data_IF_889083541315
#
_entry.id   IF_889083541315
#
_cell.length_a   1.000
_cell.length_b   1.000
_cell.length_c   1.000
_cell.angle_alpha   90.00
_cell.angle_beta   90.00
_cell.angle_gamma   90.00
#
_symmetry.space_group_name_H-M   'P 1'
#
loop_
_entity.id
_entity.type
_entity.pdbx_description
1 polymer ?
#
# COMPACT_ATOMS: atom_id res chain seq x y z
N UNK A 1 68.49 19.82 12.28
CA UNK A 1 67.25 18.94 11.89
C UNK A 1 65.46 18.51 12.52
N UNK A 2 64.99 19.54 11.80
CA UNK A 2 63.47 19.51 11.86
C UNK A 2 62.35 20.36 11.11
N UNK A 3 62.93 20.51 10.02
CA UNK A 3 61.14 21.02 9.05
C UNK A 3 61.04 19.93 7.60
N UNK A 4 61.57 19.05 7.60
CA UNK A 4 61.09 18.31 6.16
C UNK A 4 60.63 16.93 5.77
N UNK A 5 59.75 16.98 7.63
CA UNK A 5 58.68 15.59 7.69
C UNK A 5 57.91 16.02 7.30
N UNK A 6 57.02 17.17 8.24
CA UNK A 6 55.74 17.63 8.49
C UNK A 6 54.78 17.66 7.11
N UNK A 7 55.06 17.88 5.77
CA UNK A 7 54.45 18.96 4.92
C UNK A 7 54.21 17.34 4.59
N UNK A 8 54.18 16.29 4.05
CA UNK A 8 54.01 15.04 3.85
C UNK A 8 52.53 14.40 4.48
N UNK A 9 52.71 14.38 6.06
CA UNK A 9 51.58 14.20 6.70
C UNK A 9 50.12 15.40 6.29
N UNK A 10 50.26 16.48 6.06
CA UNK A 10 49.40 17.09 5.98
C UNK A 10 48.75 17.12 4.63
N UNK A 11 49.32 16.83 3.62
CA UNK A 11 48.41 16.15 2.57
C UNK A 11 47.63 14.84 2.72
N UNK A 12 48.50 13.80 3.40
CA UNK A 12 47.51 12.43 3.72
C UNK A 12 46.59 12.61 4.10
N UNK A 13 46.34 13.58 5.41
CA UNK A 13 45.58 14.18 5.90
C UNK A 13 43.94 14.49 5.13
N UNK A 14 44.26 15.43 4.34
CA UNK A 14 43.51 16.34 3.18
C UNK A 14 42.91 15.02 2.41
N UNK A 15 43.58 14.16 2.12
CA UNK A 15 43.05 13.10 0.99
C UNK A 15 42.52 11.69 1.92
N UNK A 16 42.88 11.88 3.05
CA UNK A 16 41.85 11.26 3.68
C UNK A 16 40.34 11.96 4.15
N UNK A 17 40.43 12.59 4.56
CA UNK A 17 39.10 14.05 4.17
C UNK A 17 38.50 13.79 3.48
N UNK A 18 38.75 14.32 1.93
CA UNK A 18 38.61 14.11 1.19
C UNK A 18 38.21 13.00 0.52
N UNK A 19 38.19 11.44 0.80
CA UNK A 19 38.26 10.06 0.57
C UNK A 19 37.92 9.31 1.20
N UNK A 20 36.81 9.79 2.77
CA UNK A 20 35.88 9.22 3.60
C UNK A 20 34.72 9.70 3.22
N UNK A 21 34.12 10.30 1.66
CA UNK A 21 32.76 10.30 1.83
C UNK A 21 32.21 9.65 0.68
N UNK A 22 32.53 8.19 0.22
CA UNK A 22 31.63 7.25 -0.30
C UNK A 22 30.43 7.08 0.80
N UNK A 23 29.82 7.28 1.04
CA UNK A 23 28.73 7.01 1.86
C UNK A 23 27.53 7.22 1.21
N UNK A 24 27.26 6.26 0.22
CA UNK A 24 25.81 6.01 -0.24
C UNK A 24 24.65 6.59 0.53
N UNK A 25 24.53 7.54 0.53
CA UNK A 25 23.28 7.95 0.96
C UNK A 25 22.48 6.61 0.91
N UNK A 26 21.40 5.94 2.10
CA UNK A 26 20.83 5.06 2.00
C UNK A 26 19.49 6.03 1.13
N UNK A 27 19.06 4.85 0.41
CA UNK A 27 17.94 5.42 -0.37
C UNK A 27 16.85 5.12 0.56
N UNK A 28 15.51 6.00 0.31
CA UNK A 28 14.30 6.14 1.45
C UNK A 28 14.37 4.48 2.06
N UNK A 29 13.70 4.33 2.77
CA UNK A 29 13.43 2.91 3.47
C UNK A 29 12.01 2.06 2.73
N UNK A 30 12.59 1.13 2.25
CA UNK A 30 11.86 0.04 2.09
C UNK A 30 9.90 0.10 1.82
N UNK A 31 10.08 -0.09 3.35
CA UNK A 31 9.23 -0.35 4.55
C UNK A 31 8.89 0.55 5.60
N UNK A 32 8.06 1.17 5.83
CA UNK A 32 7.96 1.62 7.66
C UNK A 32 7.09 1.76 8.30
N UNK A 33 7.09 1.12 9.54
CA UNK A 33 6.35 1.26 10.43
C UNK A 33 5.36 2.56 11.09
N UNK A 34 4.15 2.38 10.86
CA UNK A 34 3.44 3.75 11.54
C UNK A 34 2.24 3.18 13.22
N UNK A 35 2.88 3.95 14.41
CA UNK A 35 2.18 3.30 15.62
C UNK A 35 0.58 3.42 15.80
N UNK A 36 0.01 4.50 15.03
CA UNK A 36 -1.29 4.68 14.56
C UNK A 36 -2.06 3.45 14.72
N UNK A 37 -2.96 3.48 15.51
CA UNK A 37 -3.92 2.43 15.74
C UNK A 37 -5.37 2.31 14.50
N UNK A 38 -5.32 2.34 13.29
CA UNK A 38 -6.72 2.10 12.62
C UNK A 38 -7.56 0.81 11.93
N UNK A 39 -8.13 1.11 11.92
CA UNK A 39 -9.07 -0.01 10.66
C UNK A 39 -8.18 -0.44 9.25
N UNK A 40 -8.30 -1.53 9.23
CA UNK A 40 -7.42 -1.84 7.39
C UNK A 40 -7.37 -1.07 6.72
N UNK A 41 -8.87 -0.58 6.11
CA UNK A 41 -9.40 0.22 5.49
C UNK A 41 -8.55 1.61 5.43
N UNK A 42 -8.51 1.86 6.60
CA UNK A 42 -8.32 3.58 7.57
C UNK A 42 -7.06 3.54 7.43
N UNK A 43 -6.19 2.24 7.67
CA UNK A 43 -4.71 2.16 7.63
C UNK A 43 -3.89 2.40 5.93
N UNK A 44 -4.68 1.71 4.82
CA UNK A 44 -4.58 1.78 3.59
C UNK A 44 -4.68 3.10 2.96
N UNK A 45 -5.73 3.49 3.12
CA UNK A 45 -6.08 4.97 2.82
C UNK A 45 -4.81 6.18 3.07
N UNK A 46 -4.20 6.17 4.55
CA UNK A 46 -3.62 6.72 5.36
C UNK A 46 -2.06 6.31 4.25
N UNK A 47 -1.95 5.36 4.07
CA UNK A 47 -0.72 4.80 2.75
C UNK A 47 -0.94 5.66 1.68
N UNK A 48 -2.04 5.15 1.35
CA UNK A 48 -2.06 6.09 -0.31
C UNK A 48 -1.93 7.66 -0.42
N UNK A 49 -2.48 8.30 0.91
CA UNK A 49 -2.15 9.96 1.16
C UNK A 49 -0.77 10.05 1.13
N UNK A 50 0.25 9.50 1.54
CA UNK A 50 1.48 9.81 1.78
C UNK A 50 2.62 9.01 0.83
N UNK A 51 2.34 7.84 0.76
CA UNK A 51 3.12 6.79 0.45
C UNK A 51 2.59 6.29 -1.06
N UNK A 52 2.43 4.73 -1.07
CA UNK A 52 2.05 3.90 -2.24
C UNK A 52 0.98 3.42 -1.95
N UNK A 53 0.77 2.10 -0.57
CA UNK A 53 0.41 1.37 -0.17
C UNK A 53 0.31 0.55 0.93
N UNK A 54 -0.56 -0.02 1.57
CA UNK A 54 0.07 -1.41 2.54
C UNK A 54 0.86 -2.26 1.49
N UNK A 55 1.98 -2.21 3.27
CA UNK A 55 3.43 -3.46 2.31
C UNK A 55 2.62 -4.81 1.95
N UNK A 56 3.22 -4.60 0.26
CA UNK A 56 2.87 -6.25 -0.11
C UNK A 56 4.38 -7.27 0.05
N UNK A 57 4.06 -8.27 0.07
CA UNK A 57 4.55 -9.62 0.81
C UNK A 57 5.27 -10.87 -0.64
N UNK A 58 5.85 -10.42 -1.69
CA UNK A 58 5.72 -11.07 -2.96
C UNK A 58 6.83 -12.11 -2.77
N UNK A 59 7.89 -12.53 -1.78
CA UNK A 59 9.09 -13.55 -1.28
C UNK A 59 9.25 -13.38 0.02
N UNK A 60 10.70 -13.91 -0.02
CA UNK A 60 10.97 -14.31 1.61
C UNK A 60 11.84 -13.27 1.82
N UNK A 61 12.54 -12.59 0.94
CA UNK A 61 13.41 -11.46 1.14
C UNK A 61 12.47 -10.35 1.83
N UNK A 62 11.66 -9.81 1.29
CA UNK A 62 10.11 -8.93 1.43
C UNK A 62 10.10 -9.30 2.96
N UNK A 63 9.66 -10.63 3.35
CA UNK A 63 9.06 -10.97 4.22
C UNK A 63 9.99 -11.05 5.71
N UNK A 64 11.36 -10.95 5.11
CA UNK A 64 12.35 -10.48 6.51
C UNK A 64 12.34 -9.14 6.41
N UNK A 65 12.37 -8.37 5.81
CA UNK A 65 12.92 -7.22 6.07
C UNK A 65 11.19 -6.40 6.51
N UNK A 66 10.43 -6.80 6.33
CA UNK A 66 8.83 -6.65 6.94
C UNK A 66 8.88 -7.04 8.48
N UNK A 67 9.60 -8.50 9.30
CA UNK A 67 9.63 -8.87 10.08
C UNK A 67 10.85 -7.81 11.20
N UNK A 68 11.72 -7.46 10.44
CA UNK A 68 12.55 -6.59 11.14
C UNK A 68 12.28 -5.13 11.56
N UNK A 69 11.66 -4.70 10.21
CA UNK A 69 10.43 -2.71 10.41
C UNK A 69 9.68 -3.05 11.55
N UNK A 70 8.78 -4.14 11.73
CA UNK A 70 7.42 -4.59 12.45
C UNK A 70 8.17 -4.60 13.85
N UNK A 71 9.36 -4.59 14.40
CA UNK A 71 9.27 -4.73 15.50
C UNK A 71 9.05 -5.88 16.86
N UNK A 72 8.11 -6.70 15.88
CA UNK A 72 7.22 -7.97 16.61
C UNK A 72 6.19 -7.65 17.02
N UNK A 73 5.29 -6.16 16.23
CA UNK A 73 4.59 -5.78 16.27
C UNK A 73 3.29 -6.52 15.58
N UNK A 74 2.37 -6.61 15.74
CA UNK A 74 0.96 -6.85 14.60
C UNK A 74 0.81 -5.42 14.11
N UNK A 75 0.78 -5.56 12.92
CA UNK A 75 1.10 -4.97 11.69
C UNK A 75 -0.29 -5.07 10.41
N UNK A 76 -1.07 -4.06 9.93
CA UNK A 76 -1.91 -4.82 8.75
C UNK A 76 -1.02 -4.03 7.37
N UNK A 77 -0.92 -5.61 6.90
CA UNK A 77 -0.18 -5.50 5.50
C UNK A 77 -1.23 -5.78 4.23
N UNK A 78 -0.63 -5.35 2.91
CA UNK A 78 -1.44 -4.79 1.79
C UNK A 78 -2.37 -6.15 1.12
N UNK A 79 -2.37 -7.71 1.86
CA UNK A 79 -3.15 -8.29 1.36
C UNK A 79 -4.81 -8.62 2.33
N UNK A 80 -5.30 -8.71 1.68
CA UNK A 80 -6.85 -8.99 2.02
C UNK A 80 -7.57 -9.92 1.45
N UNK A 81 -8.68 -10.37 2.17
CA UNK A 81 -9.46 -11.76 1.44
C UNK A 81 -10.56 -10.82 1.13
N UNK A 82 -10.85 -11.46 -0.49
CA UNK A 82 -11.74 -10.32 -1.19
C UNK A 82 -12.57 -10.97 -2.27
N UNK A 83 -13.95 -11.84 -2.33
CA UNK A 83 -14.32 -12.66 -2.67
C UNK A 83 -15.65 -11.83 -4.07
N UNK A 84 -15.44 -10.85 -4.28
CA UNK A 84 -16.26 -10.01 -4.87
C UNK A 84 -15.30 -9.81 -6.45
N UNK A 85 -15.83 -10.05 -7.37
CA UNK A 85 -15.27 -9.93 -8.65
C UNK A 85 -16.35 -9.04 -9.83
N UNK A 86 -15.96 -8.08 -10.47
CA UNK A 86 -16.57 -7.07 -11.53
C UNK A 86 -17.01 -8.47 -12.62
N UNK A 87 -18.49 -8.14 -13.05
CA UNK A 87 -19.26 -9.10 -14.12
C UNK A 87 -18.63 -9.27 -15.29
N UNK A 88 -17.39 -8.08 -15.26
CA UNK A 88 -17.25 -7.88 -16.74
C UNK A 88 -15.13 -8.32 -16.72
N UNK A 89 -15.54 -8.81 -15.44
CA UNK A 89 -13.72 -9.62 -14.96
C UNK A 89 -12.94 -8.68 -15.41
N UNK A 90 -13.44 -7.57 -14.50
CA UNK A 90 -11.70 -6.31 -14.57
C UNK A 90 -11.21 -7.05 -13.25
N UNK A 91 -9.96 -6.08 -13.20
CA UNK A 91 -9.28 -6.40 -11.90
C UNK A 91 -9.26 -5.53 -11.31
N UNK A 92 -9.87 -4.86 -9.81
CA UNK A 92 -9.54 -3.83 -9.29
C UNK A 92 -9.77 -4.07 -7.33
N UNK A 93 -8.93 -3.77 -6.47
CA UNK A 93 -9.01 -4.04 -5.43
C UNK A 93 -9.88 -2.56 -4.66
N UNK A 94 -10.31 -1.85 -5.30
CA UNK A 94 -11.18 -0.32 -4.56
C UNK A 94 -12.54 -1.27 -4.40
N UNK A 95 -12.78 -0.72 -3.25
CA UNK A 95 -14.04 -1.48 -2.55
C UNK A 95 -14.82 -0.36 -1.77
N UNK A 96 -15.97 -0.05 -1.94
CA UNK A 96 -16.49 1.17 -1.59
C UNK A 96 -17.97 1.21 -1.01
N UNK A 97 -17.67 -0.38 -0.04
CA UNK A 97 -19.35 -0.81 1.00
C UNK A 97 -19.00 0.32 1.88
N UNK A 98 -20.52 0.18 1.97
CA UNK A 98 -21.44 0.76 3.00
C UNK A 98 -20.37 -0.22 4.41
N UNK A 99 -20.45 0.84 5.11
CA UNK A 99 -20.01 0.09 6.48
C UNK A 99 -20.59 -0.96 7.40
N UNK A 100 -20.53 -2.24 7.11
CA UNK A 100 -21.93 -3.22 7.37
C UNK A 100 -20.67 -3.80 8.65
N UNK A 101 -22.21 -4.05 9.72
CA UNK A 101 -21.32 -4.30 11.13
C UNK A 101 -21.07 -6.22 11.10
N UNK A 102 -21.42 -6.39 10.20
CA UNK A 102 -21.49 -8.36 9.85
C UNK A 102 -20.25 -8.59 8.59
N UNK A 103 -19.49 -9.63 8.65
CA UNK A 103 -18.85 -10.11 7.53
C UNK A 103 -19.67 -10.67 6.32
N UNK A 104 -21.21 -11.42 7.28
CA UNK A 104 -21.90 -11.80 6.63
C UNK A 104 -23.35 -11.55 6.23
N UNK A 105 -23.68 -11.17 5.45
CA UNK A 105 -24.83 -10.51 5.42
C UNK A 105 -26.21 -12.00 5.32
N UNK A 106 -25.62 -12.99 5.68
CA UNK A 106 -26.56 -14.02 5.16
C UNK A 106 -27.05 -14.28 4.42
N UNK A 107 -26.86 -13.35 2.59
CA UNK A 107 -27.50 -13.54 1.61
C UNK A 107 -26.21 -14.80 1.02
N UNK A 108 -26.66 -15.79 0.27
CA UNK A 108 -25.91 -16.85 -0.73
C UNK A 108 -25.64 -16.33 -1.89
N UNK A 109 -27.04 -15.37 -2.31
CA UNK A 109 -26.16 -15.54 -3.54
C UNK A 109 -26.25 -13.74 -3.78
N UNK A 110 -24.94 -13.46 -3.11
CA UNK A 110 -25.21 -11.84 -3.38
C UNK A 110 -24.77 -10.72 -4.66
N UNK A 111 -25.12 -9.52 -4.73
CA UNK A 111 -24.73 -8.88 -5.56
C UNK A 111 -24.39 -7.33 -5.30
N UNK A 112 -23.68 -6.93 -5.65
CA UNK A 112 -23.28 -5.27 -5.16
C UNK A 112 -24.43 -4.77 -5.96
N UNK A 113 -25.06 -3.62 -4.88
CA UNK A 113 -25.73 -2.29 -5.77
C UNK A 113 -25.24 -0.85 -5.05
N UNK A 114 -25.25 0.16 -5.79
CA UNK A 114 -25.05 1.30 -5.65
C UNK A 114 -25.96 2.25 -5.07
N UNK A 115 -25.51 2.81 -3.90
CA UNK A 115 -26.31 3.41 -3.01
C UNK A 115 -26.36 5.11 -3.11
N UNK A 116 -27.07 6.07 -3.24
CA UNK A 116 -26.91 7.84 -3.49
C UNK A 116 -26.98 7.90 -1.73
N UNK A 117 -28.21 7.10 -1.32
CA UNK A 117 -28.24 7.56 0.08
C UNK A 117 -26.96 7.07 0.90
N UNK A 118 -26.09 6.41 0.62
CA UNK A 118 -24.65 6.04 1.38
C UNK A 118 -23.86 6.53 1.46
N UNK A 119 -23.74 7.80 0.34
CA UNK A 119 -23.06 8.39 0.12
C UNK A 119 -22.20 7.99 -1.22
N UNK A 120 -22.60 7.16 -2.26
CA UNK A 120 -22.32 6.22 -3.38
C UNK A 120 -21.27 4.90 -2.73
N UNK A 121 -21.82 4.43 -1.66
CA UNK A 121 -21.30 3.54 -0.74
C UNK A 121 -22.24 2.15 -1.40
N UNK A 122 -21.53 0.99 -1.63
CA UNK A 122 -22.28 -0.24 -2.44
C UNK A 122 -22.20 -0.67 -1.09
N UNK A 123 -23.73 -1.52 -1.73
CA UNK A 123 -24.56 -2.68 -0.39
C UNK A 123 -24.92 -3.86 -1.04
N UNK A 124 -24.64 -5.11 -0.34
CA UNK A 124 -25.11 -6.56 -0.60
C UNK A 124 -26.28 -6.26 -0.89
N UNK A 125 -27.29 -7.54 -2.24
CA UNK A 125 -28.31 -7.34 -2.06
C UNK A 125 -28.50 -8.83 -3.28
N UNK A 126 -29.40 -9.16 -2.48
CA UNK A 126 -29.94 -10.37 -2.74
C UNK A 126 -30.28 -10.22 -4.77
N UNK A 127 -28.90 -10.90 -5.48
CA UNK A 127 -29.36 -10.85 -6.82
C UNK A 127 -30.86 -10.88 -7.73
N UNK A 128 -31.61 -11.58 -6.93
CA UNK A 128 -33.12 -11.37 -7.71
C UNK A 128 -34.02 -10.35 -7.50
N UNK A 129 -33.36 -9.16 -6.85
CA UNK A 129 -34.04 -7.86 -6.28
C UNK A 129 -34.02 -7.26 -7.66
N UNK A 130 -35.06 -6.57 -8.46
CA UNK A 130 -35.25 -5.65 -9.45
C UNK A 130 -34.78 -4.03 -8.86
N UNK A 131 -34.05 -4.18 -9.59
CA UNK A 131 -32.97 -2.26 -9.48
C UNK A 131 -33.12 -1.94 -10.73
N UNK A 132 -32.93 -0.06 -10.98
CA UNK A 132 -32.32 0.22 -12.31
C UNK A 132 -30.88 -0.20 -12.35
N UNK A 133 -30.46 -0.33 -13.36
CA UNK A 133 -28.69 -0.36 -13.54
C UNK A 133 -27.96 0.40 -14.47
N UNK A 134 -26.68 0.21 -14.48
CA UNK A 134 -25.61 1.22 -14.89
C UNK A 134 -25.29 0.52 -16.29
N UNK A 135 -24.18 0.85 -17.24
CA UNK A 135 -23.59 0.42 -18.44
C UNK A 135 -22.71 1.07 -18.46
N UNK A 136 -21.60 0.42 -19.02
CA UNK A 136 -20.39 0.76 -19.17
C UNK A 136 -20.22 0.76 -20.65
N UNK A 137 -20.24 2.04 -20.92
CA UNK A 137 -19.54 2.64 -22.57
C UNK A 137 -18.29 2.66 -22.90
N UNK A 138 -17.62 1.87 -24.14
CA UNK A 138 -16.47 1.56 -24.38
C UNK A 138 -16.72 2.89 -25.97
N UNK A 139 -15.82 3.62 -26.06
CA UNK A 139 -15.79 4.31 -27.16
C UNK A 139 -14.65 3.62 -28.11
N UNK A 140 -15.32 3.10 -28.98
CA UNK A 140 -14.70 2.09 -30.28
C UNK A 140 -13.87 3.60 -30.65
N UNK A 141 -12.64 3.04 -31.07
CA UNK A 141 -11.94 3.78 -32.06
C UNK A 141 -13.10 3.97 -33.33
N UNK A 142 -12.82 4.95 -33.99
CA UNK A 142 -13.65 5.41 -35.09
C UNK A 142 -12.04 5.01 -35.70
N UNK A 143 -12.25 4.02 -37.11
CA UNK A 143 -11.20 3.56 -37.86
C UNK A 143 -11.69 4.77 -39.47
#
# INVERSE_FOLDING_TARGET
LATLQNLQLRFIYWFLYFFSFSGTKPGPPQYVLFNKVNKWSDARDYCRTSYTDLASVRNEEENQMIKKVSKGKYAWVGVFRDSWVWSDQTYSSFRYWKATKAFSSGITNGCAAFSKNDFGRWQERDCEERHPFLCKCERRPRG
#
